data_IF_622237666824
#
_entry.id   IF_622237666824
#
_cell.length_a   1.000
_cell.length_b   1.000
_cell.length_c   1.000
_cell.angle_alpha   90.00
_cell.angle_beta   90.00
_cell.angle_gamma   90.00
#
_symmetry.space_group_name_H-M   'P 1'
#
loop_
_entity.id
_entity.type
_entity.pdbx_description
1 polymer ?
#
# COMPACT_ATOMS: atom_id res chain seq x y z
N UNK A 1 -2.29 14.21 5.16
CA UNK A 1 -2.06 13.74 7.01
C UNK A 1 -0.95 12.41 6.53
N UNK A 2 -0.34 11.90 8.18
CA UNK A 2 0.14 10.56 8.19
C UNK A 2 -0.14 10.07 9.36
N UNK A 3 -0.71 8.42 9.51
CA UNK A 3 -1.38 8.34 10.15
C UNK A 3 -0.45 6.90 10.68
N UNK A 4 0.06 6.97 11.74
CA UNK A 4 1.10 5.67 12.01
C UNK A 4 -0.27 4.82 13.28
N UNK A 5 0.53 3.48 12.79
CA UNK A 5 -0.98 2.33 13.20
C UNK A 5 0.26 1.09 14.05
N UNK A 6 0.03 1.13 15.39
CA UNK A 6 1.15 0.56 15.87
C UNK A 6 -0.24 -0.75 16.28
N UNK A 7 -0.10 -1.91 15.33
CA UNK A 7 -0.95 -3.42 15.62
C UNK A 7 -0.34 -4.19 16.77
N UNK A 8 -1.00 -4.05 18.34
CA UNK A 8 -0.21 -4.67 19.08
C UNK A 8 -0.56 -5.82 19.22
N UNK A 9 -2.22 -6.37 19.21
CA UNK A 9 -2.59 -7.40 19.09
C UNK A 9 -3.84 -8.34 19.57
N UNK A 10 -4.25 -9.38 19.06
CA UNK A 10 -5.84 -9.48 19.28
C UNK A 10 -6.23 -10.39 20.70
N UNK A 11 -7.23 -10.17 21.21
CA UNK A 11 -7.40 -10.76 22.50
C UNK A 11 -9.22 -11.19 22.41
N UNK A 12 -9.06 -12.80 22.34
CA UNK A 12 -10.23 -13.49 22.73
C UNK A 12 -10.75 -13.98 21.17
N UNK A 13 -10.33 -14.11 19.86
CA UNK A 13 -10.52 -13.94 18.68
C UNK A 13 -11.37 -15.00 18.77
N UNK A 14 -12.43 -14.89 17.98
CA UNK A 14 -13.47 -15.92 17.00
C UNK A 14 -12.72 -17.35 16.55
N UNK A 15 -12.92 -18.41 17.36
CA UNK A 15 -12.91 -19.65 16.20
C UNK A 15 -13.22 -19.93 14.97
N UNK A 16 -12.36 -19.88 14.02
CA UNK A 16 -13.02 -20.73 12.82
C UNK A 16 -11.93 -21.71 12.16
N UNK A 17 -11.02 -21.77 13.12
CA UNK A 17 -10.14 -23.52 12.36
C UNK A 17 -11.27 -24.84 13.22
N UNK A 18 -11.23 -26.21 12.56
CA UNK A 18 -11.74 -27.40 13.25
C UNK A 18 -11.29 -27.69 14.48
N UNK A 19 -9.49 -27.20 14.54
CA UNK A 19 -8.69 -27.53 15.25
C UNK A 19 -9.23 -26.57 16.89
N UNK A 20 -10.31 -26.06 16.95
CA UNK A 20 -10.34 -24.90 18.40
C UNK A 20 -9.18 -23.77 17.99
N UNK A 21 -8.80 -23.28 17.13
CA UNK A 21 -7.64 -22.28 17.03
C UNK A 21 -7.91 -21.68 15.84
N UNK A 22 -7.45 -20.07 15.48
CA UNK A 22 -7.41 -19.50 14.35
C UNK A 22 -6.17 -18.97 13.87
N UNK A 23 -5.20 -18.98 12.67
CA UNK A 23 -4.50 -18.34 12.35
C UNK A 23 -4.73 -16.92 11.81
N UNK A 24 -4.94 -15.82 12.69
CA UNK A 24 -5.57 -14.49 12.48
C UNK A 24 -4.28 -13.53 12.05
N UNK A 25 -5.24 -12.82 10.84
CA UNK A 25 -4.24 -11.46 10.22
C UNK A 25 -5.59 -10.29 9.74
N UNK A 26 -4.57 -9.01 9.98
CA UNK A 26 -5.76 -7.91 10.05
C UNK A 26 -5.13 -7.48 8.94
N UNK A 27 -6.02 -6.73 7.95
CA UNK A 27 -6.24 -6.17 7.04
C UNK A 27 -6.31 -4.15 7.59
N UNK A 28 -5.92 -3.40 7.17
CA UNK A 28 -6.28 -2.02 7.55
C UNK A 28 -6.64 -1.84 5.86
N UNK A 29 -7.69 -1.11 5.71
CA UNK A 29 -8.91 -0.67 4.83
C UNK A 29 -9.64 0.42 4.98
N UNK A 30 -8.99 1.85 3.57
CA UNK A 30 -9.21 2.81 3.70
C UNK A 30 -9.77 3.41 2.30
N UNK A 31 -11.41 3.56 2.24
CA UNK A 31 -11.95 3.92 0.83
C UNK A 31 -11.82 2.63 0.05
N UNK A 32 -12.34 1.70 1.12
CA UNK A 32 -12.50 0.27 0.29
C UNK A 32 -11.06 -0.35 -0.01
N UNK A 33 -9.88 -0.05 -0.60
CA UNK A 33 -8.43 -0.36 -0.53
C UNK A 33 -7.88 -0.98 0.74
N UNK A 34 -7.73 -1.98 0.54
CA UNK A 34 -6.73 -2.67 1.73
C UNK A 34 -5.12 -1.35 1.08
N UNK A 35 -4.85 -1.04 2.67
CA UNK A 35 -3.28 -0.35 2.31
C UNK A 35 -2.07 -1.01 3.28
N UNK A 36 -2.68 -2.11 3.94
CA UNK A 36 -1.92 -3.09 4.71
C UNK A 36 -2.41 -4.33 5.19
N UNK A 37 -1.57 -5.51 5.29
CA UNK A 37 -1.94 -6.61 5.42
C UNK A 37 -0.95 -7.37 6.87
N UNK A 38 -1.14 -7.55 8.06
CA UNK A 38 -0.18 -7.89 8.91
C UNK A 38 0.58 -9.24 8.97
N UNK A 39 1.20 -9.98 9.07
CA UNK A 39 1.94 -11.15 9.81
C UNK A 39 0.37 -11.93 9.81
N UNK A 40 0.58 -13.45 9.79
CA UNK A 40 -0.64 -14.25 10.35
C UNK A 40 0.51 -15.17 11.52
N UNK A 41 -0.40 -15.27 12.69
CA UNK A 41 -0.24 -15.32 13.88
C UNK A 41 -0.84 -17.22 13.87
N UNK A 42 0.04 -17.68 13.86
CA UNK A 42 -0.30 -19.10 13.80
C UNK A 42 -1.64 -20.00 14.84
N UNK A 43 -2.24 -20.65 14.63
CA UNK A 43 -3.02 -21.09 15.97
C UNK A 43 -3.36 -21.07 17.28
N UNK A 44 -3.63 -19.14 17.15
CA UNK A 44 -3.96 -18.41 18.18
C UNK A 44 -4.56 -17.76 17.88
N UNK A 45 -5.68 -17.50 19.25
CA UNK A 45 -6.98 -16.43 19.55
C UNK A 45 -6.28 -15.22 20.18
N UNK A 46 -5.44 -14.99 20.54
CA UNK A 46 -4.61 -13.95 21.54
C UNK A 46 -3.28 -13.56 20.75
N UNK A 47 -3.20 -13.62 19.54
CA UNK A 47 -2.68 -13.06 18.59
C UNK A 47 -1.73 -11.71 18.89
N UNK A 48 -0.12 -11.89 18.78
CA UNK A 48 0.49 -10.61 19.16
C UNK A 48 1.07 -10.50 18.02
N UNK A 49 1.15 -8.99 17.27
CA UNK A 49 1.43 -9.21 16.06
C UNK A 49 2.98 -7.97 16.10
N UNK A 50 2.50 -7.20 17.42
CA UNK A 50 3.76 -5.62 17.58
C UNK A 50 3.88 -5.18 15.86
N UNK A 51 3.22 -4.68 15.44
CA UNK A 51 3.66 -4.25 13.95
C UNK A 51 3.64 -2.91 13.56
N UNK A 52 4.23 -2.33 13.22
CA UNK A 52 3.76 -0.67 13.21
C UNK A 52 3.97 -0.19 11.73
N UNK A 53 2.66 0.03 11.35
CA UNK A 53 3.00 0.64 9.72
C UNK A 53 2.45 2.02 9.70
N UNK A 54 2.49 3.04 8.95
CA UNK A 54 2.70 4.43 8.66
C UNK A 54 1.74 4.78 7.03
N UNK A 55 0.77 5.03 7.06
CA UNK A 55 -0.27 5.43 5.83
C UNK A 55 -0.63 7.01 5.56
N UNK A 56 -0.09 7.09 4.31
CA UNK A 56 -0.53 8.74 4.22
C UNK A 56 -2.06 8.44 3.98
N UNK A 57 -2.41 9.47 4.51
CA UNK A 57 -4.17 9.91 5.01
C UNK A 57 -4.39 11.05 3.95
N UNK A 58 -5.28 11.42 2.38
CA UNK A 58 -5.69 12.42 1.84
C UNK A 58 -6.50 13.65 2.81
N UNK A 59 -7.99 12.41 3.39
CA UNK A 59 -8.41 13.30 3.86
C UNK A 59 -9.05 12.82 5.49
N UNK A 60 -9.55 13.28 5.97
CA UNK A 60 -10.08 12.39 7.36
C UNK A 60 -11.33 12.02 7.75
N UNK A 61 -12.49 12.91 6.58
CA UNK A 61 -13.46 12.18 6.64
C UNK A 61 -13.87 10.79 6.41
N UNK A 62 -12.76 10.22 6.17
CA UNK A 62 -12.64 8.18 6.33
C UNK A 62 -12.79 7.53 7.22
N UNK A 63 -13.56 6.39 7.37
CA UNK A 63 -13.49 5.55 8.62
C UNK A 63 -12.20 4.17 7.74
N UNK A 64 -11.32 4.31 8.39
CA UNK A 64 -10.07 3.48 8.97
C UNK A 64 -10.98 2.29 9.41
N UNK A 65 -10.88 1.36 8.12
CA UNK A 65 -11.13 -0.04 8.76
C UNK A 65 -10.53 -0.91 8.86
N UNK A 66 -10.95 -1.56 10.34
CA UNK A 66 -9.49 -2.79 10.53
C UNK A 66 -10.18 -4.60 10.52
N UNK A 67 -10.07 -5.26 9.89
CA UNK A 67 -10.73 -5.64 9.33
C UNK A 67 -9.96 -7.34 9.77
N UNK A 68 -10.02 -8.59 10.52
CA UNK A 68 -9.48 -9.80 11.02
C UNK A 68 -10.15 -11.00 10.42
N UNK A 69 -9.21 -11.48 9.75
CA UNK A 69 -9.23 -12.61 9.00
C UNK A 69 -8.62 -13.74 9.48
N UNK A 70 -9.57 -15.73 9.30
CA UNK A 70 -8.49 -16.57 9.77
C UNK A 70 -7.17 -16.99 8.58
N UNK A 71 -6.49 -17.25 8.47
CA UNK A 71 -5.76 -18.09 7.50
C UNK A 71 -5.80 -19.83 6.99
N UNK A 72 -6.79 -19.71 5.75
CA UNK A 72 -7.16 -21.07 5.16
C UNK A 72 -6.12 -21.50 4.29
N UNK A 73 -5.76 -22.76 3.62
CA UNK A 73 -5.60 -23.05 2.68
C UNK A 73 -6.22 -22.59 1.11
N UNK A 74 -7.61 -22.48 1.32
CA UNK A 74 -8.17 -22.18 0.27
C UNK A 74 -8.75 -20.66 0.34
N UNK A 75 -9.29 -20.20 1.45
CA UNK A 75 -9.90 -18.67 1.27
C UNK A 75 -9.97 -18.17 2.60
N UNK A 76 -9.34 -17.33 3.03
CA UNK A 76 -9.51 -16.75 4.41
C UNK A 76 -10.94 -16.79 4.92
N UNK A 77 -11.37 -17.22 6.10
CA UNK A 77 -12.38 -17.00 6.61
C UNK A 77 -12.41 -15.24 7.63
N UNK A 78 -13.66 -14.95 7.47
CA UNK A 78 -13.81 -13.60 8.25
C UNK A 78 -14.40 -13.98 9.41
N UNK A 79 -13.54 -13.04 10.42
CA UNK A 79 -13.19 -12.50 11.54
C UNK A 79 -13.87 -11.71 12.65
N UNK A 80 -14.67 -10.57 12.00
CA UNK A 80 -14.88 -9.78 12.24
C UNK A 80 -14.52 -8.49 11.91
N UNK A 81 -15.01 -6.95 12.46
CA UNK A 81 -14.30 -5.67 11.69
C UNK A 81 -14.89 -4.81 12.67
N UNK A 82 -13.61 -3.92 12.57
CA UNK A 82 -14.10 -2.32 13.75
C UNK A 82 -13.83 -1.26 12.53
N UNK A 83 -14.21 -0.12 13.19
CA UNK A 83 -13.39 1.21 12.76
C UNK A 83 -13.57 2.12 13.59
N UNK A 84 -12.40 2.80 13.08
CA UNK A 84 -11.86 4.35 13.68
C UNK A 84 -12.61 5.72 12.60
N UNK A 85 -13.18 6.61 13.44
CA UNK A 85 -13.20 7.76 12.33
C UNK A 85 -12.05 8.67 12.72
N UNK A 86 -11.22 8.90 11.32
CA UNK A 86 -9.78 9.60 11.29
C UNK A 86 -10.46 11.47 11.77
N UNK A 87 -11.51 11.82 11.92
CA UNK A 87 -11.81 13.35 12.38
C UNK A 87 -11.37 13.10 13.79
N UNK A 88 -11.84 12.00 14.38
CA UNK A 88 -11.89 12.25 16.07
C UNK A 88 -10.55 11.52 16.58
N UNK A 89 -9.59 11.28 15.64
CA UNK A 89 -8.24 11.64 16.14
C UNK A 89 -7.68 12.65 16.71
N UNK A 90 -6.61 13.09 17.69
CA UNK A 90 -6.06 14.12 17.89
C UNK A 90 -4.66 14.36 17.37
N UNK A 91 -4.41 15.66 16.58
CA UNK A 91 -3.15 16.00 16.09
C UNK A 91 -1.67 15.67 16.81
N UNK A 92 -0.82 14.78 16.26
CA UNK A 92 0.41 14.56 17.27
C UNK A 92 0.42 14.07 18.47
N UNK A 93 -0.90 13.38 19.26
CA UNK A 93 -1.00 12.51 20.19
C UNK A 93 -0.92 11.24 19.52
N UNK A 94 -0.75 9.88 20.46
CA UNK A 94 -0.88 8.90 20.16
C UNK A 94 -2.01 8.69 20.93
N UNK A 95 -3.03 7.66 21.03
CA UNK A 95 -3.90 6.81 21.20
C UNK A 95 -4.39 5.61 21.31
N UNK A 96 -4.53 5.27 22.74
CA UNK A 96 -4.47 3.25 22.86
C UNK A 96 -5.47 3.34 21.93
N UNK A 97 -6.73 2.03 21.07
CA UNK A 97 -7.65 2.19 20.99
C UNK A 97 -7.92 0.29 21.07
N UNK A 98 -8.78 0.16 21.80
CA UNK A 98 -9.49 -1.20 21.88
C UNK A 98 -11.20 -1.75 21.24
N UNK A 99 -10.84 -1.80 20.68
CA UNK A 99 -12.10 -1.98 19.38
C UNK A 99 -12.73 -3.49 19.42
N UNK A 100 -13.49 -3.58 19.64
CA UNK A 100 -14.97 -5.09 19.47
C UNK A 100 -14.85 -4.99 17.89
N UNK A 101 -14.89 -6.21 17.28
CA UNK A 101 -14.76 -6.94 15.97
C UNK A 101 -16.38 -6.98 16.49
N UNK A 102 -17.23 -6.79 15.46
CA UNK A 102 -18.38 -7.32 14.53
C UNK A 102 -18.48 -7.60 13.53
N UNK A 103 -19.65 -8.51 13.18
CA UNK A 103 -19.97 -9.35 11.89
C UNK A 103 -20.84 -9.24 12.10
N UNK A 104 -22.03 -8.70 11.56
CA UNK A 104 -23.40 -9.04 11.22
C UNK A 104 -23.95 -10.34 10.57
N UNK A 105 -23.19 -11.16 10.48
CA UNK A 105 -23.62 -12.06 9.22
C UNK A 105 -23.01 -13.34 10.67
N UNK A 106 -22.33 -13.34 12.03
CA UNK A 106 -21.99 -14.26 12.49
C UNK A 106 -22.85 -14.44 13.34
N UNK A 107 -23.35 -15.63 14.05
CA UNK A 107 -24.28 -15.99 14.87
C UNK A 107 -23.60 -16.22 16.49
N UNK A 108 -21.73 -15.65 16.61
CA UNK A 108 -21.01 -15.43 17.85
C UNK A 108 -21.74 -14.01 18.28
N UNK A 109 -21.82 -13.80 19.24
CA UNK A 109 -21.94 -12.96 20.56
C UNK A 109 -20.96 -12.32 20.70
N UNK A 110 -19.75 -13.07 20.59
CA UNK A 110 -18.46 -12.21 20.83
C UNK A 110 -17.33 -13.05 19.91
N UNK A 111 -16.64 -11.62 19.22
CA UNK A 111 -15.79 -11.63 18.11
C UNK A 111 -14.60 -11.55 18.63
N UNK A 112 -14.27 -10.74 19.89
CA UNK A 112 -13.24 -10.62 20.46
C UNK A 112 -12.74 -8.78 19.89
N UNK A 113 -11.74 -8.81 20.62
CA UNK A 113 -11.07 -7.37 20.35
C UNK A 113 -9.99 -6.98 19.61
N UNK A 114 -9.78 -6.58 19.28
CA UNK A 114 -8.15 -5.83 18.36
C UNK A 114 -7.86 -4.38 19.02
N UNK A 115 -6.70 -4.39 19.45
CA UNK A 115 -5.75 -3.65 20.23
C UNK A 115 -4.61 -2.81 19.39
N UNK A 116 -4.84 -1.55 19.55
CA UNK A 116 -3.82 -0.98 18.25
C UNK A 116 -3.44 0.72 19.22
N UNK A 117 -2.56 1.22 18.46
CA UNK A 117 -2.48 2.96 18.84
C UNK A 117 -2.29 3.33 17.61
N UNK A 118 -3.49 4.65 17.82
CA UNK A 118 -2.90 5.22 16.14
C UNK A 118 -2.40 6.82 16.81
N UNK A 119 -1.69 7.22 15.77
CA UNK A 119 -1.40 8.79 15.65
C UNK A 119 -1.64 9.53 14.39
N UNK A 120 -1.93 10.50 14.25
CA UNK A 120 -2.22 11.44 13.51
C UNK A 120 -1.03 13.19 13.06
N UNK A 121 -0.64 12.80 11.90
CA UNK A 121 0.09 13.88 12.15
C UNK A 121 0.06 14.91 10.93
N UNK A 122 0.11 15.87 10.94
CA UNK A 122 0.43 16.97 9.45
C UNK A 122 1.32 16.44 8.42
N UNK A 123 1.04 16.41 7.40
CA UNK A 123 2.22 15.83 6.45
C UNK A 123 2.58 17.11 6.36
N UNK A 124 3.78 18.07 6.44
CA UNK A 124 4.02 19.43 6.25
C UNK A 124 4.53 19.49 5.03
N UNK A 125 4.39 20.30 3.75
CA UNK A 125 4.58 20.55 2.98
C UNK A 125 6.06 21.09 2.83
N UNK A 126 7.04 20.81 2.04
CA UNK A 126 8.16 20.98 1.93
C UNK A 126 9.17 22.49 2.36
N UNK A 127 9.78 21.80 3.09
CA UNK A 127 11.26 22.69 2.57
C UNK A 127 12.46 22.12 3.56
N UNK A 128 13.44 21.83 2.88
CA UNK A 128 14.83 21.93 3.45
C UNK A 128 15.22 20.43 3.77
N UNK A 129 15.84 19.14 3.81
CA UNK A 129 17.37 18.20 4.09
C UNK A 129 16.97 18.38 5.58
N UNK A 130 16.31 17.72 6.39
CA UNK A 130 17.41 16.95 7.92
C UNK A 130 17.39 15.56 7.61
N UNK A 131 17.82 14.83 7.53
CA UNK A 131 18.14 13.36 7.37
C UNK A 131 18.30 12.48 8.85
N UNK A 132 17.61 13.50 9.84
CA UNK A 132 17.88 13.04 11.13
C UNK A 132 15.92 12.44 11.64
N UNK A 133 14.92 12.74 11.17
CA UNK A 133 14.15 12.30 11.76
C UNK A 133 13.93 11.18 11.86
N UNK A 134 14.26 10.64 10.37
CA UNK A 134 13.99 8.55 10.11
C UNK A 134 15.58 8.21 11.06
N UNK A 135 15.71 8.69 11.55
CA UNK A 135 17.63 8.07 12.36
C UNK A 135 16.80 6.63 13.82
N UNK A 136 15.32 7.31 13.93
CA UNK A 136 14.91 6.54 15.18
C UNK A 136 14.01 4.94 15.02
N UNK A 137 13.61 5.07 13.33
CA UNK A 137 13.16 3.52 13.05
C UNK A 137 14.17 2.84 12.29
N UNK A 138 15.44 2.46 13.30
CA UNK A 138 16.41 1.17 12.59
C UNK A 138 16.10 -0.11 14.20
N UNK A 139 14.73 -0.57 13.69
CA UNK A 139 14.06 -1.96 14.06
C UNK A 139 13.78 -3.09 13.15
N UNK A 140 15.11 -3.91 12.91
CA UNK A 140 14.84 -5.15 12.19
C UNK A 140 14.60 -5.33 10.84
N UNK A 141 15.33 -5.67 9.87
CA UNK A 141 15.02 -6.16 8.94
C UNK A 141 13.87 -7.05 8.42
N UNK A 142 13.42 -7.64 9.44
CA UNK A 142 12.18 -8.69 9.30
C UNK A 142 11.00 -8.13 9.24
N UNK A 143 10.69 -6.90 9.21
CA UNK A 143 9.75 -6.89 8.63
C UNK A 143 9.09 -6.52 7.43
N UNK A 144 10.05 -6.43 6.56
CA UNK A 144 10.13 -5.98 5.17
C UNK A 144 9.24 -6.30 4.03
N UNK A 145 8.67 -8.09 4.82
CA UNK A 145 7.94 -8.64 3.96
C UNK A 145 6.14 -8.04 3.84
N UNK A 146 5.67 -7.57 4.69
CA UNK A 146 4.66 -6.82 4.75
C UNK A 146 4.14 -5.69 4.78
N UNK A 147 5.53 -4.79 4.20
CA UNK A 147 5.02 -3.63 4.13
C UNK A 147 4.98 -3.55 2.03
N UNK A 148 3.42 -3.38 1.58
CA UNK A 148 3.15 -3.36 0.37
C UNK A 148 3.90 -2.29 -0.08
N UNK A 149 3.79 -1.34 0.25
CA UNK A 149 4.38 0.18 -0.20
C UNK A 149 4.05 1.38 0.58
N UNK A 150 4.84 2.28 0.43
CA UNK A 150 5.00 3.67 1.54
C UNK A 150 3.85 4.72 0.45
N UNK A 151 3.92 4.80 -0.31
CA UNK A 151 2.76 5.69 -1.11
C UNK A 151 2.22 5.21 -2.96
N UNK A 152 1.94 6.16 -3.43
CA UNK A 152 1.56 6.35 -5.34
C UNK A 152 2.25 7.00 -5.84
N UNK A 153 3.18 6.83 -6.67
CA UNK A 153 3.80 7.76 -7.50
C UNK A 153 2.91 7.63 -8.86
N UNK A 154 2.23 8.72 -9.33
CA UNK A 154 1.64 9.08 -10.82
C UNK A 154 2.35 9.67 -11.30
N UNK A 155 2.64 9.01 -12.36
CA UNK A 155 3.30 9.96 -14.35
C UNK A 155 2.28 9.60 -14.78
N UNK A 156 2.19 11.48 -15.10
CA UNK A 156 1.27 11.52 -16.33
C UNK A 156 2.10 11.66 -17.78
N UNK A 157 2.42 10.69 -18.65
CA UNK A 157 3.35 10.69 -19.77
C UNK A 157 2.51 11.40 -20.89
N UNK A 158 2.45 12.67 -20.96
CA UNK A 158 2.13 13.84 -21.73
C UNK A 158 2.08 13.67 -23.37
N UNK A 159 3.93 14.26 -23.86
CA UNK A 159 3.67 13.62 -24.97
C UNK A 159 5.69 13.58 -25.24
N UNK A 160 5.97 13.24 -26.28
CA UNK A 160 7.35 13.45 -26.55
C UNK A 160 7.81 14.09 -28.11
N UNK A 161 8.77 15.17 -27.76
CA UNK A 161 9.15 16.24 -29.10
C UNK A 161 10.37 15.12 -29.65
N UNK A 162 10.91 15.63 -30.93
CA UNK A 162 11.75 15.80 -31.56
C UNK A 162 12.45 13.97 -31.45
N UNK A 163 11.37 13.19 -31.58
CA UNK A 163 11.94 11.93 -31.30
C UNK A 163 13.03 11.42 -32.27
N UNK A 164 13.67 11.04 -32.47
CA UNK A 164 14.85 10.99 -33.97
C UNK A 164 14.70 9.29 -34.50
N UNK A 165 13.99 9.46 -36.09
CA UNK A 165 12.85 8.69 -36.31
C UNK A 165 11.84 8.44 -36.31
N UNK A 166 10.89 8.96 -35.49
CA UNK A 166 10.00 8.88 -35.37
C UNK A 166 8.83 8.93 -36.11
N UNK A 167 9.35 9.51 -37.10
CA UNK A 167 8.30 9.67 -38.40
C UNK A 167 8.54 8.27 -39.81
N UNK A 168 9.23 7.01 -39.02
CA UNK A 168 9.34 6.14 -39.97
C UNK A 168 9.02 4.14 -38.92
N UNK A 169 8.53 4.84 -37.89
CA UNK A 169 8.55 3.87 -36.78
C UNK A 169 7.37 4.09 -35.90
N UNK A 170 6.87 2.99 -35.47
CA UNK A 170 5.69 3.14 -33.99
C UNK A 170 6.76 2.86 -32.94
N UNK A 171 5.87 4.42 -31.88
CA UNK A 171 6.93 4.46 -30.44
C UNK A 171 6.25 4.38 -29.19
N UNK A 172 7.09 3.69 -28.12
CA UNK A 172 6.13 3.90 -27.02
C UNK A 172 7.04 4.23 -25.72
N UNK A 173 6.52 3.99 -24.78
CA UNK A 173 7.16 4.58 -23.63
C UNK A 173 7.18 3.44 -22.58
N UNK A 174 8.76 2.99 -22.04
CA UNK A 174 8.77 1.98 -21.03
C UNK A 174 9.10 2.59 -19.56
N UNK A 175 8.29 3.12 -18.58
CA UNK A 175 8.23 3.59 -17.13
C UNK A 175 8.99 2.23 -16.45
N UNK A 176 9.74 2.60 -15.59
CA UNK A 176 10.28 1.72 -14.55
C UNK A 176 10.93 2.27 -13.13
N UNK A 177 9.78 1.70 -12.23
CA UNK A 177 10.06 2.21 -10.66
C UNK A 177 10.76 0.96 -9.97
N UNK A 178 11.82 0.73 -9.98
CA UNK A 178 12.16 -0.71 -9.17
C UNK A 178 11.76 -1.83 -10.17
N UNK A 179 11.32 -2.56 -9.54
CA UNK A 179 10.74 -3.71 -10.19
C UNK A 179 9.51 -3.84 -10.95
N UNK A 180 8.63 -2.55 -10.95
CA UNK A 180 7.25 -2.17 -11.50
C UNK A 180 7.72 -1.52 -13.20
N UNK A 181 7.04 -2.31 -13.93
CA UNK A 181 7.33 -1.81 -15.36
C UNK A 181 5.94 -1.28 -15.73
N UNK A 182 6.18 0.17 -16.60
CA UNK A 182 4.02 0.27 -17.48
C UNK A 182 4.65 0.34 -18.67
N UNK A 183 4.28 -0.20 -20.22
CA UNK A 183 4.51 0.24 -21.05
C UNK A 183 3.78 0.87 -21.98
N UNK A 184 3.80 2.21 -22.27
CA UNK A 184 2.55 3.20 -22.86
C UNK A 184 2.15 1.99 -23.99
N UNK A 185 0.75 2.93 -24.82
CA UNK A 185 0.28 3.11 -25.74
C UNK A 185 1.41 3.04 -27.08
N UNK A 186 1.33 2.26 -28.04
CA UNK A 186 2.27 2.51 -29.21
C UNK A 186 1.47 3.41 -30.27
N UNK A 187 1.84 4.09 -30.37
CA UNK A 187 1.72 5.22 -31.11
C UNK A 187 2.40 5.06 -32.34
N UNK A 188 1.82 5.65 -33.60
CA UNK A 188 1.85 5.85 -35.10
C UNK A 188 3.31 6.72 -35.07
N UNK A 189 3.77 6.48 -36.67
CA UNK A 189 5.04 7.33 -36.68
C UNK A 189 5.12 8.84 -36.91
N UNK A 190 5.24 9.37 -35.85
CA UNK A 190 5.14 10.58 -35.20
C UNK A 190 6.80 11.25 -34.40
N UNK A 191 7.08 12.18 -34.50
CA UNK A 191 8.09 12.58 -34.15
C UNK A 191 7.88 13.30 -32.71
N UNK A 192 6.31 14.13 -32.95
CA UNK A 192 6.03 14.07 -31.90
C UNK A 192 4.74 13.85 -31.26
N UNK A 193 4.68 12.43 -30.73
CA UNK A 193 3.72 11.69 -30.21
C UNK A 193 3.50 12.07 -28.90
N UNK A 194 2.07 12.07 -28.88
CA UNK A 194 0.81 12.67 -27.44
C UNK A 194 0.11 11.15 -27.05
N UNK A 195 0.63 10.76 -25.66
CA UNK A 195 0.02 9.69 -25.19
C UNK A 195 -0.98 10.14 -24.23
N UNK A 196 -0.74 11.13 -23.34
CA UNK A 196 -1.60 11.71 -22.20
C UNK A 196 -2.29 10.54 -21.37
N UNK A 197 -1.39 9.53 -20.97
CA UNK A 197 -1.81 8.84 -20.54
C UNK A 197 -1.37 8.56 -18.62
N UNK A 198 -1.84 8.10 -17.77
CA UNK A 198 -1.38 8.20 -16.62
C UNK A 198 -1.10 6.69 -15.84
N UNK A 199 0.38 6.57 -14.99
CA UNK A 199 0.72 5.32 -14.38
C UNK A 199 1.06 5.52 -12.77
N UNK A 200 -0.01 4.83 -12.43
CA UNK A 200 0.43 4.70 -10.82
C UNK A 200 1.02 3.52 -10.42
N UNK A 201 2.29 3.91 -9.66
CA UNK A 201 3.76 3.31 -9.37
C UNK A 201 3.58 3.25 -7.61
N UNK A 202 3.70 2.01 -6.96
CA UNK A 202 3.81 1.69 -5.57
C UNK A 202 5.29 2.21 -5.49
N UNK A 203 5.45 3.12 -4.52
CA UNK A 203 6.79 3.87 -3.89
C UNK A 203 6.82 3.18 -2.84
N UNK A 204 8.49 2.79 -2.56
CA UNK A 204 9.01 2.65 -1.23
C UNK A 204 9.64 3.32 -0.56
N UNK A 205 9.98 3.50 0.23
CA UNK A 205 10.66 4.88 0.78
C UNK A 205 11.99 4.18 1.38
N UNK A 206 12.13 2.69 1.65
CA UNK A 206 13.33 2.18 1.79
C UNK A 206 14.34 2.00 0.73
N UNK A 207 13.30 1.74 -0.66
CA UNK A 207 14.44 1.51 -1.92
C UNK A 207 14.81 2.76 -2.57
N UNK A 208 15.78 3.20 -2.88
CA UNK A 208 16.42 3.99 -3.79
C UNK A 208 16.23 4.19 -4.62
N UNK A 209 14.38 3.43 -6.04
CA UNK A 209 14.62 3.04 -6.85
C UNK A 209 14.74 4.16 -7.61
N UNK A 210 14.87 4.59 -8.74
CA UNK A 210 15.07 6.16 -10.13
C UNK A 210 13.93 5.35 -10.90
N UNK A 211 13.03 6.68 -11.04
CA UNK A 211 11.91 6.34 -12.63
C UNK A 211 13.37 6.08 -13.11
N UNK A 212 13.43 4.89 -13.83
CA UNK A 212 13.98 5.48 -15.91
C UNK A 212 12.76 5.21 -16.63
N UNK A 213 13.02 5.86 -17.78
CA UNK A 213 11.80 6.26 -18.81
C UNK A 213 12.42 6.07 -19.98
N UNK A 214 11.97 4.78 -20.59
CA UNK A 214 12.75 4.07 -21.61
C UNK A 214 11.94 4.82 -22.77
N UNK A 215 12.78 5.08 -24.10
CA UNK A 215 11.95 5.37 -25.56
C UNK A 215 12.08 4.18 -26.16
N UNK A 216 10.58 3.60 -26.26
CA UNK A 216 11.39 2.23 -27.42
C UNK A 216 10.72 2.63 -28.98
N UNK A 217 11.00 1.75 -29.89
CA UNK A 217 11.13 1.69 -31.33
C UNK A 217 10.81 0.37 -31.64
N UNK A 218 8.97 0.63 -31.93
CA UNK A 218 8.88 -0.85 -32.53
C UNK A 218 8.75 -0.85 -34.58
N UNK A 219 9.36 -1.96 -35.07
CA UNK A 219 9.20 -1.75 -36.71
C UNK A 219 8.10 -2.74 -37.29
N UNK A 220 7.83 -2.62 -37.85
CA UNK A 220 6.66 -3.35 -38.77
C UNK A 220 6.25 -4.85 -38.82
N UNK A 221 7.97 -5.35 -38.56
CA UNK A 221 8.23 -6.70 -38.15
C UNK A 221 8.50 -7.54 -36.90
N UNK A 222 7.96 -6.15 -36.07
CA UNK A 222 7.64 -6.19 -34.29
C UNK A 222 8.76 -6.70 -33.27
N UNK A 223 10.39 -5.60 -34.22
CA UNK A 223 11.40 -5.87 -33.62
C UNK A 223 11.19 -4.71 -32.65
N UNK A 224 11.41 -4.61 -31.23
CA UNK A 224 11.44 -3.68 -30.26
C UNK A 224 13.13 -3.19 -30.42
N UNK A 225 13.15 -1.99 -30.31
CA UNK A 225 14.48 -1.38 -29.90
C UNK A 225 14.69 -0.44 -28.88
N UNK A 226 15.86 -0.04 -28.18
CA UNK A 226 15.84 1.17 -27.17
C UNK A 226 16.45 2.07 -28.11
N UNK A 227 15.54 3.14 -27.85
CA UNK A 227 16.35 4.41 -29.10
C UNK A 227 16.83 5.59 -27.62
N UNK A 228 16.36 5.40 -26.39
CA UNK A 228 17.10 5.68 -25.39
C UNK A 228 16.46 5.80 -23.84
N UNK A 229 17.08 6.41 -22.80
CA UNK A 229 16.65 6.91 -21.67
C UNK A 229 16.32 7.71 -21.26
#
# INVERSE_FOLDING_TARGET
YLLTIHLKEGRNLVIRDRCGTSDPYVKFKLNGKTLYKSKVVYKNLNPVWDETVVLPVQTLDQKLWIKVYDRDLTSSDFMGSAFVVLTELELNRTTEQVLKLEDPNSLEDDMGVIVLNLSLAVKQGDFKRNSSFMRSVRLSDSLRENQLWNGLVTITLLEGKNISGGGLAEIFILLKLGDQRYKSKTLCKSANPQWREQFDFHYFSDRKDMLDIEVWRKDNKKHEELLGM
#
